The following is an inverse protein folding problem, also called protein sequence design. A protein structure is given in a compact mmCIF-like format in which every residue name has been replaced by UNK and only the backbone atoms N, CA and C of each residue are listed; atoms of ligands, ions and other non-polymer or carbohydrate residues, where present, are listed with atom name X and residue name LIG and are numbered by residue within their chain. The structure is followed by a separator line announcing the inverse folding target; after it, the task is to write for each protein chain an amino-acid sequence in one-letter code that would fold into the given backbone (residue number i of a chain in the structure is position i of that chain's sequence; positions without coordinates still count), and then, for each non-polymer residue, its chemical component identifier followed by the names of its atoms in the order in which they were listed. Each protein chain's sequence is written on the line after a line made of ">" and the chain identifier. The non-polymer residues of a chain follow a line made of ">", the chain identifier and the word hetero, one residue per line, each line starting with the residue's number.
data_IF_718975272796
#
_entry.id   IF_718975272796
#
_cell.length_a   1.000
_cell.length_b   1.000
_cell.length_c   1.000
_cell.angle_alpha   90.00
_cell.angle_beta   90.00
_cell.angle_gamma   90.00
#
_symmetry.space_group_name_H-M   'P 1'
#
loop_
_entity.id
_entity.type
_entity.pdbx_description
1 polymer ?
#
# COMPACT_ATOMS: atom_id res chain seq x y z
N UNK A 1 2.95 -1.45 -20.81
CA UNK A 1 2.89 -0.31 -20.25
C UNK A 1 0.78 -0.11 -20.32
N UNK A 2 0.55 0.19 -21.06
CA UNK A 2 -0.73 0.31 -22.38
C UNK A 2 -1.45 -0.31 -21.63
N UNK A 3 -1.26 -1.89 -22.58
CA UNK A 3 -1.52 -2.96 -22.25
C UNK A 3 -2.48 -3.50 -20.81
N UNK A 4 -1.70 -3.41 -19.90
CA UNK A 4 -1.71 -3.28 -18.18
C UNK A 4 -2.93 -2.50 -18.09
N UNK A 5 -2.70 -1.08 -18.23
CA UNK A 5 -3.61 -0.12 -17.94
C UNK A 5 -4.92 -0.53 -18.51
N UNK A 6 -4.99 -0.93 -19.67
CA UNK A 6 -6.46 -1.52 -20.24
C UNK A 6 -7.12 -2.26 -19.33
N UNK A 7 -6.42 -3.45 -18.85
CA UNK A 7 -6.73 -4.77 -18.53
C UNK A 7 -7.23 -4.41 -17.19
N UNK A 8 -6.69 -3.48 -16.11
CA UNK A 8 -6.86 -3.02 -14.95
C UNK A 8 -8.25 -2.20 -15.02
N UNK A 9 -8.76 -1.47 -15.87
CA UNK A 9 -9.80 -0.84 -16.48
C UNK A 9 -10.76 -1.27 -16.69
N UNK A 10 -10.57 -3.17 -17.47
CA UNK A 10 -11.41 -3.80 -17.30
C UNK A 10 -11.68 -4.88 -15.90
N UNK A 11 -10.86 -5.11 -15.60
CA UNK A 11 -10.80 -5.55 -14.46
C UNK A 11 -12.07 -4.65 -13.24
N UNK A 12 -12.14 -3.74 -13.29
CA UNK A 12 -13.47 -3.19 -12.22
C UNK A 12 -14.69 -3.02 -12.68
N UNK A 13 -15.13 -3.55 -14.06
CA UNK A 13 -16.16 -4.05 -14.41
C UNK A 13 -16.34 -5.41 -14.82
N UNK A 14 -15.67 -6.16 -14.40
CA UNK A 14 -15.49 -7.74 -14.18
C UNK A 14 -16.36 -7.93 -12.95
N UNK A 15 -17.64 -8.56 -12.91
CA UNK A 15 -18.00 -9.57 -11.81
C UNK A 15 -17.31 -10.32 -11.51
N UNK A 16 -16.70 -10.10 -9.57
CA UNK A 16 -16.63 -11.01 -8.67
C UNK A 16 -16.91 -11.62 -8.29
N UNK A 17 -16.81 -13.14 -8.85
CA UNK A 17 -17.99 -13.95 -8.26
C UNK A 17 -17.21 -14.64 -6.71
N UNK A 18 -17.87 -14.48 -5.28
CA UNK A 18 -17.11 -15.85 -4.68
C UNK A 18 -16.28 -15.01 -3.35
N UNK A 19 -16.09 -13.71 -3.32
CA UNK A 19 -14.92 -12.91 -2.78
C UNK A 19 -15.56 -11.49 -2.31
N UNK A 20 -15.76 -11.25 -1.03
CA UNK A 20 -15.92 -10.18 -0.55
C UNK A 20 -14.98 -8.74 -0.93
N UNK A 21 -15.16 -8.30 -1.22
CA UNK A 21 -14.83 -7.00 -2.12
C UNK A 21 -14.39 -6.15 -0.44
N UNK A 22 -13.30 -5.68 -0.06
CA UNK A 22 -13.28 -4.77 0.95
C UNK A 22 -13.41 -3.46 0.09
N UNK A 23 -14.24 -3.18 -0.42
CA UNK A 23 -14.37 -1.65 -0.87
C UNK A 23 -16.26 -1.96 -1.13
N UNK A 24 -17.09 -0.57 -1.22
CA UNK A 24 -17.97 -0.39 -1.97
C UNK A 24 -18.29 -0.89 -3.30
N UNK A 25 -18.89 -1.43 -3.35
CA UNK A 25 -19.64 -1.74 -4.96
C UNK A 25 -20.77 -1.34 -5.71
N UNK A 26 -21.05 -0.36 -5.32
CA UNK A 26 -22.22 0.41 -5.94
C UNK A 26 -22.24 1.01 -7.10
N UNK A 27 -22.64 1.71 -7.84
CA UNK A 27 -22.55 1.43 -9.25
C UNK A 27 -21.59 3.13 -9.47
N UNK A 28 -21.72 3.84 -8.16
CA UNK A 28 -21.23 5.39 -8.31
C UNK A 28 -19.73 5.37 -7.59
N UNK A 29 -19.26 4.26 -6.89
CA UNK A 29 -17.78 3.73 -6.44
C UNK A 29 -17.02 3.32 -7.90
N UNK A 30 -17.87 2.53 -8.41
CA UNK A 30 -17.25 1.71 -9.90
C UNK A 30 -17.02 2.84 -10.65
N UNK A 31 -17.36 4.01 -10.83
CA UNK A 31 -17.71 4.99 -11.85
C UNK A 31 -16.24 6.13 -11.35
N UNK A 32 -15.89 6.31 -9.68
CA UNK A 32 -15.01 6.60 -9.06
C UNK A 32 -13.76 6.03 -9.50
N UNK A 33 -13.93 4.64 -9.74
CA UNK A 33 -12.56 3.81 -9.59
C UNK A 33 -12.23 3.79 -10.83
N UNK A 34 -13.18 3.35 -12.07
CA UNK A 34 -13.00 3.91 -13.45
C UNK A 34 -12.29 4.96 -14.41
N UNK A 35 -12.40 6.33 -13.36
CA UNK A 35 -12.22 7.62 -13.90
C UNK A 35 -10.43 7.55 -13.25
N UNK A 36 -10.32 6.94 -12.02
CA UNK A 36 -8.51 7.10 -11.91
C UNK A 36 -8.17 6.17 -13.11
N UNK A 37 -8.90 5.01 -13.05
CA UNK A 37 -8.02 4.14 -14.22
C UNK A 37 -7.97 4.94 -15.54
N UNK A 38 -9.39 5.45 -16.24
CA UNK A 38 -8.86 6.02 -17.33
C UNK A 38 -8.41 7.47 -17.48
N UNK A 39 -7.32 8.01 -15.77
CA UNK A 39 -6.83 8.82 -16.18
C UNK A 39 -5.27 8.12 -16.00
N UNK A 40 -5.50 7.02 -15.71
CA UNK A 40 -3.81 6.24 -16.16
C UNK A 40 -3.75 6.04 -17.82
N UNK A 41 -4.62 5.39 -18.24
CA UNK A 41 -4.39 5.78 -19.74
C UNK A 41 -4.20 6.76 -20.07
N UNK A 42 -4.44 7.96 -20.09
CA UNK A 42 -4.21 9.71 -20.66
C UNK A 42 -2.79 9.59 -19.82
N UNK A 43 -1.84 8.76 -19.19
CA UNK A 43 -0.91 9.01 -18.70
C UNK A 43 -0.71 10.22 -17.80
N UNK A 44 -1.80 10.57 -17.14
CA UNK A 44 -1.67 12.06 -15.95
C UNK A 44 -1.17 11.53 -15.03
N UNK A 45 -0.93 10.53 -13.91
CA UNK A 45 -0.03 9.77 -13.60
C UNK A 45 1.53 10.42 -13.51
N UNK A 46 1.90 9.82 -14.62
CA UNK A 46 3.06 9.72 -15.36
C UNK A 46 3.68 11.64 -15.24
N UNK A 47 2.80 12.42 -16.09
CA UNK A 47 2.65 13.96 -16.04
C UNK A 47 2.83 14.64 -14.54
N UNK A 48 1.76 13.89 -13.73
CA UNK A 48 2.30 14.56 -12.10
C UNK A 48 3.27 14.09 -11.27
N UNK A 49 3.92 12.53 -11.46
CA UNK A 49 4.80 12.52 -10.93
C UNK A 49 5.84 13.11 -11.74
N UNK A 50 6.05 13.75 -13.61
CA UNK A 50 7.21 14.83 -13.51
C UNK A 50 7.04 15.90 -13.34
N UNK A 51 5.97 16.44 -12.98
CA UNK A 51 5.46 17.90 -12.55
C UNK A 51 6.18 17.47 -11.25
N UNK A 52 5.65 16.75 -10.15
CA UNK A 52 6.00 16.87 -8.58
C UNK A 52 7.64 16.31 -8.60
N UNK A 53 8.37 16.15 -9.41
CA UNK A 53 9.94 15.99 -9.76
C UNK A 53 10.79 17.62 -9.88
N UNK A 54 9.94 18.52 -10.63
CA UNK A 54 10.30 19.50 -11.31
C UNK A 54 9.97 20.62 -9.88
N UNK A 55 9.01 20.69 -9.99
CA UNK A 55 8.37 21.66 -8.22
C UNK A 55 8.66 20.87 -7.17
N UNK A 56 9.33 19.57 -6.41
CA UNK A 56 10.01 19.36 -5.43
C UNK A 56 11.10 18.61 -5.91
N UNK A 57 12.12 19.60 -5.92
CA UNK A 57 13.28 19.21 -6.06
C UNK A 57 14.10 18.43 -4.89
N UNK A 58 14.09 18.88 -3.98
CA UNK A 58 13.89 18.38 -2.47
C UNK A 58 13.65 16.53 -2.59
N UNK A 59 13.34 15.93 -3.05
CA UNK A 59 12.93 14.42 -3.25
C UNK A 59 14.01 13.30 -3.61
N UNK A 60 14.43 12.49 -2.22
CA UNK A 60 15.44 11.67 -2.48
C UNK A 60 14.97 10.29 -3.03
N UNK A 61 15.90 9.31 -3.48
CA UNK A 61 15.90 8.06 -4.17
C UNK A 61 15.85 7.67 -2.59
N UNK A 62 15.09 6.42 -2.13
CA UNK A 62 15.45 5.40 -1.54
C UNK A 62 16.99 4.86 -1.44
N UNK A 63 17.53 5.29 -0.05
CA UNK A 63 19.00 4.61 0.21
C UNK A 63 18.92 3.22 0.10
N UNK A 64 20.39 2.35 -0.11
CA UNK A 64 21.03 1.10 -0.51
C UNK A 64 20.02 0.06 1.21
N UNK A 65 19.90 1.21 2.00
CA UNK A 65 20.02 0.39 3.60
C UNK A 65 18.03 0.02 3.56
N UNK A 66 17.85 1.38 3.28
CA UNK A 66 16.06 0.83 3.01
C UNK A 66 15.56 -0.07 2.15
N UNK A 67 16.19 0.58 1.07
CA UNK A 67 16.39 -0.89 -0.42
C UNK A 67 16.44 -2.33 0.48
N UNK A 68 17.73 -2.40 0.18
CA UNK A 68 18.05 -3.81 1.40
C UNK A 68 16.98 -4.45 2.34
N UNK A 69 16.28 -3.71 3.53
CA UNK A 69 15.52 -3.88 4.07
C UNK A 69 14.29 -4.11 3.44
N UNK A 70 13.90 -3.45 3.01
CA UNK A 70 12.44 -3.29 2.11
C UNK A 70 12.35 -5.07 1.50
N UNK A 71 13.35 -5.26 0.24
CA UNK A 71 13.79 -6.29 -0.26
C UNK A 71 13.25 -7.49 0.49
N UNK A 72 13.75 -7.63 1.68
CA UNK A 72 13.64 -9.18 2.61
C UNK A 72 12.11 -9.31 2.61
N UNK A 73 11.37 -8.57 2.63
CA UNK A 73 10.08 -8.31 2.34
C UNK A 73 8.78 -8.52 1.06
N UNK A 74 9.18 -7.66 0.48
CA UNK A 74 8.55 -7.54 -0.59
C UNK A 74 9.46 -7.99 -1.91
N UNK A 75 10.49 -8.24 -1.67
CA UNK A 75 11.40 -9.08 -2.99
C UNK A 75 11.40 -8.05 -4.01
N UNK A 76 11.55 -8.72 -4.56
CA UNK A 76 11.16 -7.54 -6.39
C UNK A 76 9.61 -7.35 -7.14
N UNK A 77 8.68 -7.42 -5.58
CA UNK A 77 7.49 -6.82 -6.16
C UNK A 77 7.51 -5.27 -6.44
N UNK A 78 8.38 -4.84 -5.83
CA UNK A 78 8.22 -3.41 -6.34
C UNK A 78 9.28 -3.01 -7.14
N UNK A 79 9.21 -1.74 -8.13
CA UNK A 79 10.30 -1.52 -8.46
C UNK A 79 10.82 -0.16 -8.20
N UNK A 80 12.22 -0.30 -7.66
CA UNK A 80 12.46 0.34 -6.69
C UNK A 80 13.20 1.88 -7.26
N UNK A 81 13.38 1.56 -8.63
CA UNK A 81 14.21 2.93 -9.24
C UNK A 81 13.16 4.36 -9.45
N UNK A 82 11.77 4.17 -9.30
CA UNK A 82 10.99 5.46 -9.96
C UNK A 82 10.75 5.81 -8.20
N UNK A 83 11.11 5.06 -7.19
CA UNK A 83 10.20 5.38 -6.23
C UNK A 83 11.42 6.51 -5.08
N UNK A 84 10.50 7.53 -4.92
CA UNK A 84 11.07 8.82 -4.22
C UNK A 84 10.58 8.98 -2.88
N UNK A 85 11.48 9.69 -1.97
CA UNK A 85 10.92 10.28 -0.63
C UNK A 85 10.55 11.70 -0.29
N UNK A 86 9.81 12.89 0.36
CA UNK A 86 9.71 14.01 0.14
C UNK A 86 9.46 14.27 1.46
N UNK A 87 10.58 14.15 2.21
CA UNK A 87 10.90 14.50 3.70
C UNK A 87 10.74 15.80 4.19
N UNK A 88 10.26 16.76 3.27
CA UNK A 88 9.53 18.30 3.39
C UNK A 88 8.63 18.46 2.73
N UNK A 89 7.52 17.38 2.89
CA UNK A 89 5.98 17.61 2.53
C UNK A 89 4.88 18.93 3.12
N UNK A 90 4.77 19.50 2.80
CA UNK A 90 3.96 20.77 2.90
C UNK A 90 2.57 20.46 3.28
N UNK A 91 2.29 20.01 2.57
CA UNK A 91 0.87 19.27 2.10
C UNK A 91 0.38 18.59 3.17
N UNK A 92 -0.05 18.75 4.45
CA UNK A 92 -0.87 17.64 5.33
C UNK A 92 0.68 17.43 6.23
N UNK A 93 1.50 16.90 5.64
CA UNK A 93 2.08 15.99 6.82
C UNK A 93 3.31 16.53 7.89
N UNK A 94 3.36 18.11 7.59
CA UNK A 94 3.63 19.54 8.75
C UNK A 94 2.87 19.31 9.88
N UNK A 95 1.87 19.52 9.58
CA UNK A 95 0.76 20.02 10.51
C UNK A 95 -0.30 18.79 11.34
N UNK A 96 -0.57 17.61 10.38
CA UNK A 96 -1.09 16.18 11.32
C UNK A 96 0.04 15.27 11.15
N UNK A 97 1.37 15.30 11.08
CA UNK A 97 2.33 14.17 11.10
C UNK A 97 2.18 13.22 10.37
N UNK A 98 1.64 13.51 9.26
CA UNK A 98 0.92 11.52 9.01
C UNK A 98 2.00 11.45 7.13
N UNK A 99 2.11 10.46 7.64
CA UNK A 99 3.12 10.10 5.98
C UNK A 99 1.62 9.65 4.95
N UNK A 100 2.00 10.05 3.62
CA UNK A 100 1.34 9.63 2.70
C UNK A 100 1.85 9.46 1.45
N UNK A 101 1.50 8.24 0.57
CA UNK A 101 1.62 8.12 -1.06
C UNK A 101 1.26 8.82 -2.05
N UNK A 102 1.62 9.43 -2.51
CA UNK A 102 1.41 10.18 -3.97
C UNK A 102 1.82 9.64 -5.01
N UNK A 103 1.35 8.51 -5.52
CA UNK A 103 1.88 7.32 -6.92
C UNK A 103 2.64 6.56 -6.33
N UNK A 104 3.79 7.03 -6.55
CA UNK A 104 5.55 6.21 -6.00
C UNK A 104 6.27 7.31 -5.68
N UNK A 105 5.62 8.89 -4.85
CA UNK A 105 6.47 9.21 -3.89
C UNK A 105 5.74 8.94 -2.74
N UNK A 106 5.97 8.94 -1.49
CA UNK A 106 6.11 8.84 0.04
C UNK A 106 6.65 10.17 0.25
N UNK A 107 5.66 10.92 0.88
CA UNK A 107 5.72 12.16 1.23
C UNK A 107 5.04 11.98 2.97
N UNK A 108 5.98 13.14 3.79
CA UNK A 108 6.38 13.25 5.02
C UNK A 108 7.04 14.16 5.45
N UNK A 109 7.01 14.41 6.37
CA UNK A 109 8.05 15.53 7.26
C UNK A 109 9.12 15.17 8.31
N UNK A 110 10.03 14.99 7.77
CA UNK A 110 11.34 14.71 8.91
C UNK A 110 11.45 12.87 8.15
N UNK A 111 12.27 12.47 8.89
CA UNK A 111 12.84 11.01 8.74
C UNK A 111 11.36 9.85 9.58
N UNK A 112 11.12 9.13 8.54
CA UNK A 112 10.76 7.80 8.85
C UNK A 112 11.21 7.00 9.61
N UNK A 113 10.25 6.19 10.65
CA UNK A 113 10.93 5.03 11.01
C UNK A 113 11.04 3.81 10.26
N UNK A 114 11.54 3.00 10.45
CA UNK A 114 12.12 2.22 9.55
C UNK A 114 10.58 1.05 8.77
N UNK A 115 9.69 0.70 10.41
CA UNK A 115 8.19 0.11 10.11
C UNK A 115 7.24 1.30 9.65
N UNK A 116 7.39 2.56 9.68
CA UNK A 116 6.72 3.02 9.12
C UNK A 116 6.59 3.22 7.58
N UNK A 117 7.93 3.46 6.77
CA UNK A 117 8.57 3.67 5.77
C UNK A 117 8.18 1.60 4.91
N UNK A 118 7.87 0.99 5.71
CA UNK A 118 7.77 -0.81 4.99
C UNK A 118 6.13 -0.40 5.30
N UNK A 119 5.39 0.49 5.73
CA UNK A 119 3.66 0.73 5.53
C UNK A 119 3.67 1.83 4.29
N UNK A 120 3.83 2.59 4.00
CA UNK A 120 4.22 3.30 2.90
C UNK A 120 4.19 2.16 1.65
N UNK A 121 5.51 1.42 1.85
CA UNK A 121 5.52 0.75 0.77
C UNK A 121 4.78 -0.08 0.18
N UNK A 122 3.97 -0.33 1.19
CA UNK A 122 2.67 -0.86 0.78
C UNK A 122 1.79 -0.10 -0.22
N UNK A 123 1.68 1.16 0.07
CA UNK A 123 0.70 2.02 -0.92
C UNK A 123 1.50 1.80 -2.63
N UNK A 124 2.88 2.30 -2.13
CA UNK A 124 3.37 2.30 -3.55
C UNK A 124 3.64 1.00 -4.68
N UNK A 125 3.84 -0.15 -3.83
CA UNK A 125 3.20 -1.81 -4.78
C UNK A 125 1.89 -1.97 -4.88
N UNK A 126 0.88 -1.38 -4.02
CA UNK A 126 -0.72 -0.78 -4.44
C UNK A 126 -0.74 -0.31 -5.80
N UNK A 127 -0.07 1.10 -5.93
CA UNK A 127 -0.41 1.68 -6.90
C UNK A 127 0.72 1.07 -8.46
N UNK A 128 1.88 0.58 -7.95
CA UNK A 128 2.46 -0.09 -9.27
C UNK A 128 1.63 -1.12 -9.78
N UNK A 129 1.33 -2.10 -8.53
CA UNK A 129 0.22 -3.25 -9.33
C UNK A 129 -1.33 -3.04 -9.38
N UNK A 130 -1.98 -1.92 -8.98
CA UNK A 130 -3.48 -1.44 -9.50
C UNK A 130 -3.32 -0.35 -10.06
N UNK A 131 -2.51 1.05 -9.86
CA UNK A 131 -2.81 1.66 -10.45
C UNK A 131 -3.45 2.95 -9.74
N UNK A 132 -3.46 3.95 -10.33
CA UNK A 132 -4.15 5.03 -9.32
C UNK A 132 -5.28 4.69 -8.94
N UNK A 133 -6.21 3.67 -9.03
CA UNK A 133 -7.40 3.36 -8.06
C UNK A 133 -7.10 2.31 -6.87
N UNK A 134 -5.74 2.89 -6.75
CA UNK A 134 -5.62 2.35 -5.17
C UNK A 134 -6.00 3.47 -4.21
N UNK A 135 -5.68 5.17 -4.68
CA UNK A 135 -5.69 6.09 -3.91
C UNK A 135 -7.30 6.17 -3.47
N UNK A 136 -8.27 6.11 -4.21
CA UNK A 136 -9.71 6.20 -3.50
C UNK A 136 -10.13 4.81 -2.55
N UNK A 137 -9.31 3.91 -3.06
CA UNK A 137 -9.11 2.64 -1.57
C UNK A 137 -8.66 2.90 -0.60
N UNK A 138 -7.56 3.34 -0.63
CA UNK A 138 -6.89 3.80 0.49
C UNK A 138 -7.58 4.68 1.54
N UNK A 139 -7.95 6.07 0.58
CA UNK A 139 -8.65 6.46 1.53
C UNK A 139 -10.43 6.12 2.01
N UNK A 140 -10.65 5.55 1.41
CA UNK A 140 -11.47 4.59 1.62
C UNK A 140 -10.99 3.74 3.30
N UNK A 141 -10.50 3.41 3.07
CA UNK A 141 -9.17 2.39 4.17
C UNK A 141 -9.46 2.97 5.94
N UNK A 142 -9.00 4.43 4.94
CA UNK A 142 -8.81 5.14 6.69
C UNK A 142 -10.30 5.87 7.23
N UNK A 143 -11.24 6.06 6.28
CA UNK A 143 -12.70 6.13 6.85
C UNK A 143 -13.43 5.16 7.50
N UNK A 144 -13.09 3.86 7.18
CA UNK A 144 -13.84 2.19 7.69
C UNK A 144 -13.78 2.50 9.47
N UNK A 145 -15.02 1.60 9.80
CA UNK A 145 -14.60 1.41 11.13
C UNK A 145 -13.21 1.23 11.69
N UNK A 146 -13.19 -0.03 11.06
CA UNK A 146 -11.63 -0.96 11.40
C UNK A 146 -10.30 0.04 10.98
N UNK A 147 -10.10 0.79 10.02
CA UNK A 147 -9.10 1.72 9.71
C UNK A 147 -8.14 0.82 9.70
N UNK A 148 -6.68 1.33 10.18
CA UNK A 148 -6.14 0.68 10.58
C UNK A 148 -6.05 -0.91 11.36
N UNK A 149 -6.73 -0.81 12.32
CA UNK A 149 -6.92 -2.08 12.85
C UNK A 149 -7.14 -3.58 12.21
N UNK A 150 -6.52 -4.31 11.34
CA UNK A 150 -6.75 -5.32 11.05
C UNK A 150 -7.51 -6.71 12.36
N UNK A 151 -7.22 -5.96 13.57
CA UNK A 151 -7.87 -7.47 14.61
C UNK A 151 -7.06 -8.64 15.50
N UNK A 152 -6.03 -7.97 14.86
CA UNK A 152 -4.63 -8.63 15.62
C UNK A 152 -3.77 -10.28 15.31
N UNK A 153 -3.63 -10.78 16.00
CA UNK A 153 -3.34 -12.17 15.26
C UNK A 153 -4.67 -13.25 15.27
N UNK A 154 -5.52 -13.10 15.99
CA UNK A 154 -6.66 -14.13 15.83
C UNK A 154 -7.27 -13.92 14.32
N UNK A 155 -7.39 -12.41 13.80
CA UNK A 155 -7.82 -12.30 12.54
C UNK A 155 -7.15 -12.85 11.26
N UNK A 156 -5.60 -12.47 11.82
CA UNK A 156 -4.66 -13.33 10.56
C UNK A 156 -5.04 -14.57 10.48
N UNK A 157 -4.80 -15.82 11.62
CA UNK A 157 -5.29 -17.45 11.84
C UNK A 157 -6.34 -17.59 11.54
N UNK A 158 -7.35 -16.26 11.70
CA UNK A 158 -8.59 -16.78 10.43
C UNK A 158 -8.76 -16.86 9.51
N UNK A 159 -8.05 -15.66 8.69
CA UNK A 159 -8.19 -15.44 7.37
C UNK A 159 -7.22 -16.49 6.52
N UNK A 160 -5.65 -17.21 7.64
CA UNK A 160 -5.01 -18.07 6.92
C UNK A 160 -5.93 -19.26 6.91
N UNK A 161 -6.57 -19.75 7.81
CA UNK A 161 -7.63 -20.83 7.94
C UNK A 161 -8.73 -21.26 6.71
N UNK A 162 -8.69 -19.86 6.52
CA UNK A 162 -9.99 -19.95 5.30
C UNK A 162 -9.45 -19.71 3.63
N UNK A 163 -7.93 -19.85 3.86
CA UNK A 163 -7.47 -19.47 2.54
C UNK A 163 -7.13 -18.15 2.19
N UNK A 164 -7.95 -17.45 2.78
CA UNK A 164 -7.72 -16.00 2.74
C UNK A 164 -5.81 -15.50 3.16
N UNK A 165 -5.58 -14.40 2.23
CA UNK A 165 -4.59 -13.56 2.10
C UNK A 165 -4.55 -12.06 2.17
N UNK A 166 -3.19 -11.51 2.51
CA UNK A 166 -3.20 -9.92 2.14
C UNK A 166 -4.52 -9.46 1.70
N UNK A 167 -4.65 -9.27 0.60
CA UNK A 167 -5.35 -9.03 -0.48
C UNK A 167 -6.62 -8.70 0.22
N UNK A 168 -7.12 -9.31 1.28
CA UNK A 168 -8.59 -9.71 1.58
C UNK A 168 -8.84 -8.82 3.31
N UNK A 169 -7.98 -7.90 3.12
CA UNK A 169 -7.90 -6.42 4.03
C UNK A 169 -7.86 -5.68 3.32
N UNK A 170 -8.01 -4.42 4.13
CA UNK A 170 -8.57 -2.99 2.98
C UNK A 170 -6.68 -2.83 3.18
N UNK A 171 -6.84 -1.54 2.38
CA UNK A 171 -5.70 -1.30 2.41
C UNK A 171 -4.59 -0.31 3.30
N UNK A 172 -5.12 0.04 4.13
CA UNK A 172 -4.27 0.37 5.17
C UNK A 172 -4.11 -0.72 6.41
N UNK A 173 -4.86 -1.69 6.57
CA UNK A 173 -4.72 -2.94 7.17
C UNK A 173 -3.85 -3.46 6.37
N UNK A 174 -3.38 -3.68 5.10
CA UNK A 174 -2.50 -4.56 4.19
C UNK A 174 -1.08 -3.80 4.85
N UNK A 175 -0.73 -2.45 4.80
CA UNK A 175 -0.11 -1.84 5.28
C UNK A 175 0.76 -1.52 6.95
N UNK A 176 -0.57 -2.17 7.92
CA UNK A 176 -0.13 -2.19 9.34
C UNK A 176 0.22 -4.02 9.33
N UNK A 177 -0.13 -4.77 9.06
CA UNK A 177 0.26 -6.30 9.05
C UNK A 177 1.84 -6.68 8.47
N UNK A 178 2.23 -5.96 7.27
CA UNK A 178 2.65 -6.03 6.71
C UNK A 178 4.65 -5.07 7.57
N UNK A 179 4.15 -4.16 8.31
CA UNK A 179 5.11 -3.43 9.49
C UNK A 179 5.02 -3.78 10.52
N UNK A 180 3.69 -4.75 11.05
CA UNK A 180 3.60 -5.71 12.54
C UNK A 180 4.63 -6.85 11.96
N UNK A 181 4.90 -7.61 10.39
CA UNK A 181 5.52 -8.64 10.38
C UNK A 181 6.75 -8.22 10.38
N UNK A 182 7.29 -6.63 10.00
CA UNK A 182 8.74 -6.34 10.14
C UNK A 182 8.85 -5.83 11.63
N UNK A 183 8.41 -5.58 12.50
CA UNK A 183 8.03 -5.37 13.56
C UNK A 183 9.06 -6.35 14.74
N UNK A 184 7.98 -7.26 14.03
CA UNK A 184 7.84 -9.12 14.57
C UNK A 184 9.36 -9.60 14.78
N UNK A 185 9.63 -9.86 13.45
CA UNK A 185 10.78 -10.40 12.38
C UNK A 185 12.30 -9.73 13.38
N UNK A 186 11.99 -8.41 13.23
CA UNK A 186 13.11 -7.60 14.13
C UNK A 186 12.99 -7.56 15.47
N UNK A 187 12.24 -8.41 16.07
CA UNK A 187 12.28 -8.17 17.85
C UNK A 187 12.00 -6.88 18.32
N UNK A 188 11.04 -5.99 17.13
CA UNK A 188 10.32 -4.71 17.45
C UNK A 188 9.07 -5.13 17.80
N UNK A 189 8.41 -4.55 18.96
CA UNK A 189 6.68 -4.48 19.27
C UNK A 189 5.91 -3.91 18.00
N UNK A 190 4.83 -5.03 17.78
CA UNK A 190 4.16 -4.70 16.70
C UNK A 190 2.72 -4.01 17.47
N UNK A 191 2.15 -3.19 16.49
CA UNK A 191 1.13 -1.99 16.44
C UNK A 191 -0.39 -2.91 17.17
N UNK A 192 -0.77 -4.02 16.62
CA UNK A 192 -1.97 -4.32 16.62
C UNK A 192 -2.38 -5.94 17.12
N UNK A 193 -1.11 -6.98 17.41
CA UNK A 193 -0.64 -7.99 18.00
C UNK A 193 0.08 -7.85 19.24
N UNK A 194 0.30 -8.88 20.11
CA UNK A 194 1.42 -8.71 21.05
C UNK A 194 2.40 -9.31 20.29
N UNK A 195 3.64 -9.09 21.37
CA UNK A 195 4.81 -9.13 20.98
C UNK A 195 5.28 -10.68 21.64
N UNK A 196 4.88 -11.95 19.98
CA UNK A 196 5.67 -13.07 20.30
C UNK A 196 6.01 -13.82 18.59
N UNK A 197 7.08 -14.23 19.10
CA UNK A 197 7.64 -14.80 17.51
C UNK A 197 7.20 -16.04 17.42
N UNK A 198 6.54 -16.76 17.93
CA UNK A 198 5.68 -17.85 16.96
C UNK A 198 4.45 -17.24 16.12
N UNK A 199 4.20 -16.05 16.14
CA UNK A 199 3.27 -15.32 15.57
C UNK A 199 4.07 -15.19 13.69
N UNK A 200 5.34 -15.30 13.72
CA UNK A 200 5.74 -15.66 12.68
C UNK A 200 5.31 -16.28 11.50
N UNK A 201 5.04 -17.14 11.17
CA UNK A 201 4.94 -17.85 9.97
C UNK A 201 3.19 -17.92 9.94
N UNK A 202 2.69 -17.26 10.69
CA UNK A 202 1.07 -16.79 10.71
C UNK A 202 1.16 -15.24 9.64
N UNK A 203 1.86 -14.64 9.93
CA UNK A 203 2.31 -13.37 8.67
C UNK A 203 2.35 -13.79 7.73
N UNK A 204 3.83 -14.90 7.72
CA UNK A 204 4.29 -15.20 6.65
C UNK A 204 3.65 -15.82 5.38
N UNK A 205 2.50 -16.91 6.35
CA UNK A 205 1.38 -17.26 5.17
C UNK A 205 0.39 -16.29 4.53
N UNK A 206 0.32 -15.17 5.50
CA UNK A 206 -1.07 -14.13 5.05
C UNK A 206 -0.11 -12.65 3.87
N UNK A 207 0.98 -12.90 4.03
CA UNK A 207 1.73 -11.91 3.30
C UNK A 207 2.49 -12.49 1.86
N UNK A 208 1.75 -12.79 0.87
CA UNK A 208 2.21 -12.97 -0.32
C UNK A 208 2.51 -11.85 -1.57
N UNK A 209 3.41 -11.26 -2.39
CA UNK A 209 3.56 -10.30 -3.04
C UNK A 209 3.60 -11.25 -4.77
N UNK A 210 3.88 -12.05 -4.78
CA UNK A 210 3.70 -12.62 -6.05
C UNK A 210 2.29 -12.91 -6.41
N UNK A 211 2.30 -12.99 -7.70
CA UNK A 211 1.71 -12.94 -8.76
C UNK A 211 0.71 -14.45 -8.56
N UNK A 212 0.00 -14.60 -7.84
CA UNK A 212 -1.07 -16.14 -7.78
C UNK A 212 -2.29 -15.46 -8.49
#
# INVERSE_FOLDING_TARGET
>A
MIRQRWRRLAAVFRKKEGREIPFPAHAGWRMLEASFLFADLLAIPDLLMLLNRIFKPNTRRLSDREIAMAREIYGDAIDWRPVRVDERAHIGCRQYKFAYVGFQVINCWGPLSDAHLIHELVHVWQFQKLGSVYIPRALWAQRSPEAYNYGGIRALEKAMADGRGLSDFNYEQQGDIVADYFCLKNGLRPRWCAYDATYLPVFQAIIRFSDQ
#
